data_IF_697363739133
#
_entry.id   IF_697363739133
#
_cell.length_a   1.000
_cell.length_b   1.000
_cell.length_c   1.000
_cell.angle_alpha   90.00
_cell.angle_beta   90.00
_cell.angle_gamma   90.00
#
_symmetry.space_group_name_H-M   'P 1'
#
loop_
_entity.id
_entity.type
_entity.pdbx_description
1 polymer ?
#
# COMPACT_ATOMS: atom_id res chain seq x y z
N UNK A 1 31.24 -28.58 1.97
CA UNK A 1 32.95 -28.07 2.14
C UNK A 1 33.35 -27.50 3.28
N UNK A 2 34.48 -27.65 3.47
CA UNK A 2 35.06 -26.98 4.60
C UNK A 2 35.28 -25.66 5.01
N UNK A 3 34.83 -25.00 5.88
CA UNK A 3 35.44 -23.87 6.09
C UNK A 3 36.78 -23.06 6.04
N UNK A 4 37.00 -21.93 5.67
CA UNK A 4 38.74 -21.80 6.07
C UNK A 4 39.32 -21.94 7.32
N UNK A 5 38.45 -21.49 8.40
CA UNK A 5 38.84 -21.79 9.77
C UNK A 5 39.03 -23.11 10.27
N UNK A 6 37.78 -24.28 9.49
CA UNK A 6 38.81 -25.60 9.66
C UNK A 6 39.51 -25.79 9.24
N UNK A 7 39.90 -25.52 7.78
CA UNK A 7 41.21 -25.98 7.30
C UNK A 7 42.79 -24.88 8.48
N UNK A 8 42.24 -23.60 9.15
CA UNK A 8 43.03 -23.14 9.82
C UNK A 8 43.32 -24.09 10.87
N UNK A 9 42.58 -24.66 11.25
CA UNK A 9 42.59 -25.33 12.59
C UNK A 9 43.31 -26.58 12.26
N UNK A 10 42.90 -27.54 10.93
CA UNK A 10 43.76 -28.74 10.57
C UNK A 10 45.63 -28.12 10.41
N UNK A 11 45.57 -26.90 9.81
CA UNK A 11 47.16 -26.54 9.74
C UNK A 11 47.94 -26.58 10.72
N UNK A 12 47.53 -25.83 12.13
CA UNK A 12 47.91 -25.78 13.11
C UNK A 12 48.37 -26.98 13.39
N UNK A 13 46.78 -28.01 14.02
CA UNK A 13 46.98 -29.63 14.18
C UNK A 13 48.22 -30.56 13.73
N UNK A 14 47.81 -30.29 12.21
CA UNK A 14 49.72 -30.82 11.84
C UNK A 14 51.17 -30.54 11.57
N UNK A 15 50.95 -28.87 12.29
CA UNK A 15 52.33 -28.26 12.68
C UNK A 15 52.41 -28.71 14.01
N UNK A 16 51.80 -29.01 14.79
CA UNK A 16 51.98 -29.81 15.79
C UNK A 16 52.03 -30.96 16.13
N UNK A 17 52.02 -31.78 15.15
CA UNK A 17 52.54 -32.92 15.05
C UNK A 17 53.91 -33.03 14.03
N UNK A 18 54.57 -32.02 13.81
CA UNK A 18 55.92 -32.28 13.04
C UNK A 18 55.30 -32.89 10.97
N UNK A 19 54.23 -33.00 11.09
CA UNK A 19 53.87 -33.27 9.56
C UNK A 19 53.59 -31.78 8.16
N UNK A 20 54.77 -31.48 8.19
CA UNK A 20 54.75 -30.63 7.03
C UNK A 20 53.92 -30.73 6.08
N UNK A 21 54.13 -31.98 5.24
CA UNK A 21 53.33 -31.83 4.12
C UNK A 21 51.63 -31.75 4.25
N UNK A 22 50.67 -32.30 5.31
CA UNK A 22 50.07 -32.11 5.67
C UNK A 22 49.52 -30.72 6.21
N UNK A 23 50.29 -30.04 6.72
CA UNK A 23 50.56 -28.50 6.50
C UNK A 23 50.54 -27.36 5.69
N UNK A 24 51.38 -27.99 4.48
CA UNK A 24 51.67 -26.96 3.31
C UNK A 24 49.99 -27.38 2.50
N UNK A 25 49.42 -29.15 2.41
CA UNK A 25 48.83 -29.05 1.72
C UNK A 25 47.52 -28.41 2.40
N UNK A 26 47.12 -27.80 3.84
CA UNK A 26 46.28 -27.19 4.60
C UNK A 26 46.25 -25.73 3.55
N UNK A 27 47.42 -25.16 3.85
CA UNK A 27 47.90 -23.74 3.33
C UNK A 27 47.21 -23.48 1.74
N UNK A 28 47.55 -24.85 1.12
CA UNK A 28 47.17 -24.61 -0.37
C UNK A 28 45.82 -24.19 -0.30
N UNK A 29 44.75 -25.08 0.07
CA UNK A 29 43.39 -25.10 0.50
C UNK A 29 42.74 -23.84 1.01
N UNK A 30 43.39 -23.53 2.15
CA UNK A 30 43.04 -22.40 2.68
C UNK A 30 42.96 -21.18 1.46
N UNK A 31 44.20 -20.71 0.77
CA UNK A 31 44.60 -19.73 -0.18
C UNK A 31 43.41 -20.17 -1.19
N UNK A 32 43.41 -21.15 -1.75
CA UNK A 32 41.98 -21.77 -2.90
C UNK A 32 40.81 -21.17 -2.20
N UNK A 33 40.13 -21.47 -1.08
CA UNK A 33 39.09 -20.89 -0.18
C UNK A 33 39.18 -19.11 -0.27
N UNK A 34 40.09 -18.65 0.02
CA UNK A 34 40.30 -17.11 0.54
C UNK A 34 40.28 -16.44 -1.22
N UNK A 35 40.64 -16.93 -2.51
CA UNK A 35 40.30 -16.41 -3.66
C UNK A 35 39.15 -16.91 -3.82
N UNK A 36 38.78 -17.83 -3.86
CA UNK A 36 36.80 -18.29 -3.92
C UNK A 36 36.26 -17.21 -3.37
N UNK A 37 36.35 -17.04 -2.20
CA UNK A 37 35.22 -15.88 -1.20
C UNK A 37 35.81 -14.52 -1.96
N UNK A 38 37.06 -14.32 -2.21
CA UNK A 38 37.15 -12.58 -2.62
C UNK A 38 36.31 -12.21 -3.94
N UNK A 39 37.15 -13.58 -5.25
CA UNK A 39 36.24 -13.28 -6.20
C UNK A 39 34.58 -13.45 -6.28
N UNK A 40 34.20 -13.95 -5.04
CA UNK A 40 32.36 -14.02 -4.79
C UNK A 40 32.25 -12.64 -4.42
N UNK A 41 33.19 -12.38 -3.44
CA UNK A 41 32.38 -10.78 -3.33
C UNK A 41 33.01 -9.63 -3.99
N UNK A 42 33.83 -10.25 -4.76
CA UNK A 42 33.81 -8.90 -6.33
C UNK A 42 33.07 -8.97 -7.05
N UNK A 43 32.25 -10.20 -7.57
CA UNK A 43 31.22 -10.45 -8.77
C UNK A 43 29.78 -10.32 -8.18
N UNK A 44 29.35 -9.99 -6.69
CA UNK A 44 28.25 -9.50 -6.33
C UNK A 44 28.50 -7.74 -6.02
N UNK A 45 28.25 -7.35 -7.16
CA UNK A 45 27.85 -5.67 -7.75
C UNK A 45 26.69 -6.21 -7.14
N UNK A 46 26.11 -6.43 -6.54
CA UNK A 46 24.28 -6.19 -6.46
C UNK A 46 24.09 -4.75 -6.50
N UNK A 47 23.33 -4.40 -7.56
CA UNK A 47 23.09 -3.24 -8.28
C UNK A 47 21.71 -3.27 -7.98
N UNK A 48 21.17 -2.20 -7.14
CA UNK A 48 19.98 -1.84 -6.81
C UNK A 48 18.77 -1.06 -7.82
N UNK A 49 17.69 -2.42 -7.72
CA UNK A 49 17.00 -1.80 -8.89
C UNK A 49 15.92 -0.74 -8.40
N UNK A 50 14.99 -0.17 -9.45
CA UNK A 50 13.97 0.97 -8.62
C UNK A 50 13.06 0.01 -8.13
N UNK A 51 13.19 -1.48 -8.66
CA UNK A 51 12.16 -2.45 -7.96
C UNK A 51 12.40 -2.97 -6.59
N UNK A 52 13.39 -3.08 -6.29
CA UNK A 52 14.35 -3.48 -4.54
C UNK A 52 13.84 -1.77 -3.66
N UNK A 53 14.05 -0.34 -4.63
CA UNK A 53 13.61 0.22 -3.00
C UNK A 53 12.32 0.52 -3.35
N UNK A 54 11.50 0.24 -4.50
CA UNK A 54 10.05 0.28 -4.22
C UNK A 54 9.78 -0.81 -3.02
N UNK A 55 10.31 -2.09 -3.33
CA UNK A 55 10.11 -3.47 -2.30
C UNK A 55 9.78 -2.70 -1.42
N UNK A 56 11.59 -2.26 -1.14
CA UNK A 56 12.08 -1.51 0.24
C UNK A 56 11.04 -0.26 1.44
N UNK A 57 10.52 0.70 0.36
CA UNK A 57 9.79 1.59 0.90
C UNK A 57 8.44 1.16 1.08
N UNK A 58 7.96 0.24 0.32
CA UNK A 58 6.34 -1.16 0.59
C UNK A 58 6.33 -1.41 2.13
N UNK A 59 7.62 -2.19 1.96
CA UNK A 59 8.17 -2.72 3.50
C UNK A 59 7.44 -1.75 4.91
N UNK A 60 8.63 -0.68 4.66
CA UNK A 60 8.63 0.52 5.72
C UNK A 60 7.53 0.90 6.05
N UNK A 61 6.80 1.57 4.91
CA UNK A 61 5.46 2.11 4.60
C UNK A 61 4.18 1.78 4.49
N UNK A 62 4.14 0.19 4.44
CA UNK A 62 2.59 -0.20 3.59
C UNK A 62 2.17 0.20 2.60
N UNK A 63 2.97 1.39 2.21
CA UNK A 63 2.17 1.62 0.81
C UNK A 63 2.66 0.77 -0.58
N UNK A 64 1.64 0.19 -1.64
CA UNK A 64 2.28 -0.14 -2.37
C UNK A 64 3.05 0.10 -3.94
N UNK A 65 3.91 1.09 -3.22
CA UNK A 65 5.13 1.76 -4.63
C UNK A 65 5.14 1.11 -5.46
N UNK A 66 5.85 -0.80 -5.57
CA UNK A 66 6.26 -1.95 -5.92
C UNK A 66 5.29 -1.65 -7.23
N UNK A 67 3.49 -1.13 -6.79
CA UNK A 67 2.54 -1.54 -7.76
C UNK A 67 1.84 0.17 -8.50
N UNK A 68 3.54 1.17 -8.40
CA UNK A 68 2.78 2.62 -8.82
C UNK A 68 3.96 2.74 -10.12
N UNK A 69 4.74 1.86 -10.80
CA UNK A 69 5.18 1.80 -11.52
C UNK A 69 4.76 2.08 -12.82
N UNK A 70 5.41 2.18 -14.09
CA UNK A 70 5.21 2.21 -15.59
C UNK A 70 4.85 0.77 -16.39
N UNK A 71 4.70 -0.21 -15.69
CA UNK A 71 3.81 -1.58 -15.80
C UNK A 71 2.14 -1.31 -15.56
N UNK A 72 1.72 0.06 -14.84
CA UNK A 72 0.64 -0.11 -14.26
C UNK A 72 -0.22 -0.01 -15.76
N UNK A 73 -0.16 1.02 -16.28
CA UNK A 73 -0.94 1.35 -17.95
C UNK A 73 -1.48 -0.14 -18.67
N UNK A 74 -0.55 -1.17 -18.61
CA UNK A 74 -0.91 -2.74 -19.28
C UNK A 74 -1.73 -3.34 -18.22
N UNK A 75 -1.79 -3.10 -17.26
CA UNK A 75 -2.60 -3.62 -16.17
C UNK A 75 -3.77 -2.47 -16.05
N UNK A 76 -4.08 -1.35 -15.83
CA UNK A 76 -5.08 -0.68 -16.32
C UNK A 76 -5.81 -0.76 -16.99
N UNK A 77 -5.45 -1.40 -18.47
CA UNK A 77 -6.08 -1.70 -19.99
C UNK A 77 -6.88 -3.09 -19.01
N UNK A 78 -6.45 -3.79 -18.59
CA UNK A 78 -7.21 -5.10 -18.51
C UNK A 78 -7.83 -4.96 -17.24
N UNK A 79 -8.20 -3.85 -16.52
CA UNK A 79 -8.95 -3.88 -15.37
C UNK A 79 -10.35 -4.24 -15.06
N UNK A 80 -11.34 -4.04 -16.30
CA UNK A 80 -12.34 -3.64 -16.64
C UNK A 80 -12.85 -5.27 -16.87
N UNK A 81 -11.88 -6.10 -17.50
CA UNK A 81 -11.75 -7.90 -17.52
C UNK A 81 -11.57 -8.56 -16.12
N UNK A 82 -10.60 -8.11 -15.57
CA UNK A 82 -10.33 -8.82 -13.80
C UNK A 82 -11.23 -8.43 -13.33
N UNK A 83 -11.90 -7.02 -13.03
CA UNK A 83 -12.94 -6.73 -12.51
C UNK A 83 -14.28 -7.51 -12.58
N UNK A 84 -14.64 -7.91 -13.58
CA UNK A 84 -16.14 -8.48 -14.38
C UNK A 84 -15.88 -9.98 -14.02
N UNK A 85 -14.64 -10.36 -13.88
CA UNK A 85 -14.75 -11.78 -13.81
C UNK A 85 -14.66 -12.18 -12.63
N UNK A 86 -15.16 -11.15 -11.39
CA UNK A 86 -15.21 -11.37 -10.26
C UNK A 86 -16.35 -10.33 -9.94
N UNK A 87 -17.00 -9.32 -10.19
CA UNK A 87 -18.44 -8.96 -10.41
C UNK A 87 -19.30 -9.77 -11.40
N UNK A 88 -19.68 -10.67 -11.14
CA UNK A 88 -20.77 -11.01 -12.30
C UNK A 88 -21.70 -10.15 -12.36
N UNK A 89 -22.37 -9.92 -13.32
CA UNK A 89 -24.19 -8.97 -13.74
C UNK A 89 -23.93 -7.95 -13.51
N UNK A 90 -22.42 -7.44 -13.50
CA UNK A 90 -22.17 -6.03 -13.17
C UNK A 90 -21.61 -5.12 -14.13
N UNK A 91 -21.63 -5.83 -15.65
CA UNK A 91 -20.57 -5.35 -16.47
C UNK A 91 -20.90 -3.82 -16.73
N UNK A 92 -21.63 -3.06 -16.87
CA UNK A 92 -21.85 -1.61 -17.27
C UNK A 92 -21.44 -0.95 -16.08
N UNK A 93 -21.44 -1.24 -14.39
CA UNK A 93 -20.96 -0.66 -13.69
C UNK A 93 -19.41 -1.20 -13.57
N UNK A 94 -19.21 -1.73 -13.85
CA UNK A 94 -17.21 -1.95 -14.02
C UNK A 94 -16.53 -1.47 -14.89
N UNK A 95 -16.97 -1.56 -15.75
CA UNK A 95 -16.50 -0.72 -17.16
C UNK A 95 -16.76 0.68 -17.02
N UNK A 96 -17.66 1.34 -16.56
CA UNK A 96 -17.69 2.36 -15.60
C UNK A 96 -16.43 3.33 -15.02
N UNK A 97 -16.32 2.24 -13.90
CA UNK A 97 -15.71 2.62 -12.86
C UNK A 97 -13.98 2.20 -13.69
N UNK A 98 -13.80 1.46 -14.64
CA UNK A 98 -12.32 1.08 -14.82
C UNK A 98 -12.02 2.63 -15.44
N UNK A 99 -12.95 2.85 -16.49
CA UNK A 99 -13.06 4.07 -17.57
C UNK A 99 -12.58 4.91 -16.97
N UNK A 100 -13.25 5.98 -15.24
CA UNK A 100 -12.72 6.68 -14.80
C UNK A 100 -11.13 6.70 -13.65
N UNK A 101 -10.94 5.42 -13.83
CA UNK A 101 -9.41 5.16 -12.80
C UNK A 101 -8.80 5.17 -14.09
N UNK A 102 -8.69 4.86 -15.23
CA UNK A 102 -7.79 4.69 -16.44
C UNK A 102 -7.80 6.42 -16.73
N UNK A 103 -8.88 6.91 -16.98
CA UNK A 103 -8.58 8.23 -17.54
C UNK A 103 -7.74 9.65 -15.93
N UNK A 104 -8.37 8.86 -14.99
CA UNK A 104 -7.25 9.99 -13.80
C UNK A 104 -5.78 9.56 -13.55
N UNK A 105 -5.80 8.46 -14.03
CA UNK A 105 -4.31 7.89 -13.99
C UNK A 105 -3.30 7.91 -15.30
N UNK A 106 -4.07 8.17 -16.41
CA UNK A 106 -3.50 8.89 -17.69
C UNK A 106 -3.74 10.30 -17.54
N UNK A 107 -3.55 11.16 -16.18
CA UNK A 107 -3.54 12.49 -16.10
C UNK A 107 -4.34 13.18 -16.97
N UNK A 108 -5.86 12.99 -17.23
CA UNK A 108 -6.26 13.92 -17.82
C UNK A 108 -7.35 14.71 -16.65
N UNK A 109 -7.37 14.32 -15.67
CA UNK A 109 -7.93 14.81 -14.35
C UNK A 109 -6.55 16.30 -13.99
N UNK A 110 -7.09 17.03 -12.83
CA UNK A 110 -6.07 18.44 -12.49
C UNK A 110 -4.92 17.78 -11.18
N UNK A 111 -5.35 16.57 -11.22
CA UNK A 111 -4.50 15.83 -10.07
C UNK A 111 -4.51 15.77 -8.31
N UNK A 112 -5.73 17.28 -8.22
CA UNK A 112 -6.19 17.92 -6.81
C UNK A 112 -7.45 16.71 -6.49
N UNK A 113 -8.47 15.94 -7.25
CA UNK A 113 -9.38 15.08 -6.46
C UNK A 113 -8.96 13.83 -6.25
N UNK A 114 -9.97 12.99 -5.45
CA UNK A 114 -9.64 11.52 -5.34
C UNK A 114 -9.33 11.23 -6.53
N UNK A 115 -8.48 9.64 -6.96
CA UNK A 115 -8.92 8.90 -8.00
C UNK A 115 -9.93 8.64 -8.82
N UNK A 116 -11.08 8.79 -8.13
CA UNK A 116 -12.22 8.43 -8.55
C UNK A 116 -13.14 8.39 -7.69
N UNK A 117 -14.23 9.17 -7.85
CA UNK A 117 -15.46 8.80 -7.03
C UNK A 117 -16.89 9.05 -7.26
N UNK A 118 -17.65 7.66 -7.04
CA UNK A 118 -18.31 6.78 -7.51
C UNK A 118 -20.09 6.99 -6.47
N UNK A 119 -20.56 7.05 -7.14
CA UNK A 119 -21.88 6.23 -6.05
C UNK A 119 -22.51 5.44 -6.70
N UNK A 120 -22.75 4.10 -5.81
CA UNK A 120 -23.11 3.06 -6.38
C UNK A 120 -25.07 2.77 -5.92
N UNK A 121 -26.22 3.15 -6.78
CA UNK A 121 -27.42 3.38 -6.80
C UNK A 121 -27.56 1.83 -6.67
N UNK A 122 -28.65 1.39 -5.76
CA UNK A 122 -29.45 -0.29 -6.37
C UNK A 122 -29.09 -0.88 -4.92
N UNK A 123 -30.68 -2.19 -5.20
CA UNK A 123 -31.06 -2.57 -3.91
C UNK A 123 -29.76 -3.56 -3.40
N UNK A 124 -30.00 -4.23 -2.12
CA UNK A 124 -29.42 -4.89 -1.49
C UNK A 124 -28.83 -6.45 -2.05
N UNK A 125 -27.76 -6.74 -2.19
CA UNK A 125 -27.05 -8.21 -3.01
C UNK A 125 -26.66 -8.03 -4.40
N UNK A 126 -26.49 -6.46 -4.51
CA UNK A 126 -26.46 -6.79 -6.26
C UNK A 126 -24.69 -6.37 -6.36
N UNK A 127 -24.00 -6.36 -5.28
CA UNK A 127 -22.66 -6.86 -5.67
C UNK A 127 -21.47 -5.23 -5.24
N UNK A 128 -22.72 -4.28 -4.56
CA UNK A 128 -22.16 -2.76 -4.76
C UNK A 128 -20.84 -2.72 -3.71
N UNK A 129 -20.84 -3.86 -2.59
CA UNK A 129 -19.70 -3.58 -1.47
C UNK A 129 -18.77 -4.95 -2.38
N UNK A 130 -18.97 -5.84 -3.43
CA UNK A 130 -18.06 -6.71 -3.46
C UNK A 130 -17.26 -5.57 -4.79
N UNK A 131 -17.61 -5.04 -5.39
CA UNK A 131 -16.86 -4.23 -6.39
C UNK A 131 -15.86 -3.47 -5.55
N UNK A 132 -16.54 -2.78 -4.44
CA UNK A 132 -15.76 -1.71 -3.89
C UNK A 132 -14.34 -2.68 -3.27
N UNK A 133 -14.19 -3.98 -2.67
CA UNK A 133 -13.30 -4.89 -2.37
C UNK A 133 -12.51 -5.53 -3.66
N UNK A 134 -12.84 -5.87 -4.52
CA UNK A 134 -12.20 -6.45 -5.75
C UNK A 134 -11.60 -4.73 -6.22
N UNK A 135 -12.29 -4.22 -6.47
CA UNK A 135 -11.34 -2.77 -6.78
C UNK A 135 -9.96 -1.98 -5.69
N UNK A 136 -10.31 -2.63 -4.52
CA UNK A 136 -9.50 -2.32 -3.60
C UNK A 136 -7.60 -3.60 -3.59
N UNK A 137 -8.37 -4.43 -4.43
CA UNK A 137 -7.42 -5.45 -4.11
C UNK A 137 -6.63 -5.58 -5.66
N UNK A 138 -7.79 -5.08 -6.84
CA UNK A 138 -6.52 -4.52 -8.09
C UNK A 138 -5.74 -3.11 -8.15
N UNK A 139 -6.49 -2.29 -7.36
CA UNK A 139 -5.37 -0.83 -7.25
C UNK A 139 -4.63 -1.12 -5.97
N UNK A 140 -4.72 -1.42 -4.86
CA UNK A 140 -3.88 -1.51 -3.75
C UNK A 140 -3.24 -2.88 -3.41
N UNK A 141 -3.73 -4.33 -4.10
CA UNK A 141 -3.07 -5.27 -3.76
C UNK A 141 -3.55 -6.09 -2.69
N UNK A 142 -4.50 -5.85 -2.18
CA UNK A 142 -5.02 -5.91 -0.72
C UNK A 142 -6.78 -5.83 -0.50
N UNK A 143 -7.32 -6.50 -0.45
CA UNK A 143 -8.83 -6.10 -0.14
C UNK A 143 -8.84 -5.55 1.35
N UNK A 144 -7.76 -5.03 2.48
CA UNK A 144 -8.13 -4.75 3.68
C UNK A 144 -7.85 -3.02 3.03
N UNK A 145 -7.09 -2.95 2.07
CA UNK A 145 -7.30 -1.46 1.85
C UNK A 145 -8.62 -0.70 1.54
N UNK A 146 -9.80 -0.88 2.15
CA UNK A 146 -10.72 -0.14 2.53
C UNK A 146 -11.19 0.54 4.28
N UNK A 147 -10.98 1.84 4.13
CA UNK A 147 -11.55 2.69 5.17
C UNK A 147 -13.36 2.61 4.72
N UNK A 148 -13.90 1.21 5.83
CA UNK A 148 -15.75 1.45 5.80
C UNK A 148 -16.16 2.71 6.88
N UNK A 149 -17.13 3.28 6.03
CA UNK A 149 -17.85 4.16 7.15
C UNK A 149 -19.78 3.58 7.04
N UNK A 150 -20.05 3.18 8.42
CA UNK A 150 -21.28 3.30 8.28
C UNK A 150 -21.94 4.53 8.48
N UNK A 151 -22.95 5.07 7.28
CA UNK A 151 -23.56 6.83 7.55
C UNK A 151 -24.42 6.69 8.71
N UNK A 152 -24.71 6.06 9.12
CA UNK A 152 -26.28 5.50 9.89
C UNK A 152 -25.52 6.30 11.18
N UNK A 153 -24.45 5.75 11.55
CA UNK A 153 -23.46 5.91 12.68
C UNK A 153 -23.04 7.70 12.76
N UNK A 154 -23.18 8.35 11.67
CA UNK A 154 -22.98 9.63 11.29
C UNK A 154 -24.04 10.64 10.71
N UNK A 155 -25.20 10.26 12.08
CA UNK A 155 -26.81 10.80 11.01
C UNK A 155 -27.36 12.08 12.77
N UNK A 156 -26.05 11.71 13.52
CA UNK A 156 -26.60 13.18 15.02
C UNK A 156 -25.56 14.48 14.29
N UNK A 157 -25.71 15.71 15.33
CA UNK A 157 -24.85 16.77 14.98
C UNK A 157 -23.25 16.29 15.71
N UNK A 158 -22.64 15.46 15.96
CA UNK A 158 -21.38 15.04 16.71
C UNK A 158 -20.74 14.16 15.62
N UNK A 159 -21.43 13.70 14.35
CA UNK A 159 -21.07 12.88 13.03
C UNK A 159 -19.78 14.05 12.30
N UNK A 160 -19.62 15.07 12.20
CA UNK A 160 -18.84 15.86 11.76
C UNK A 160 -17.31 16.12 12.90
N UNK A 161 -17.72 16.01 13.78
CA UNK A 161 -16.26 15.72 14.89
C UNK A 161 -16.19 13.97 15.10
N UNK A 162 -17.03 13.38 14.68
CA UNK A 162 -16.05 11.65 14.59
C UNK A 162 -15.35 11.40 13.22
N UNK A 163 -15.64 12.35 12.43
CA UNK A 163 -15.12 12.16 10.83
C UNK A 163 -13.63 12.78 11.02
N UNK A 164 -13.84 14.26 11.73
CA UNK A 164 -12.70 15.13 11.74
C UNK A 164 -11.90 15.04 13.08
N UNK A 165 -12.58 14.64 14.04
CA UNK A 165 -11.87 14.67 15.10
C UNK A 165 -12.57 16.10 16.30
N UNK A 166 -11.93 15.92 17.29
CA UNK A 166 -11.91 17.08 18.35
C UNK A 166 -11.42 18.41 18.16
N UNK A 167 -12.04 19.53 18.65
CA UNK A 167 -11.10 20.99 18.89
C UNK A 167 -9.83 20.63 19.80
N UNK A 168 -9.32 21.40 19.99
CA UNK A 168 -8.08 21.44 21.61
C UNK A 168 -9.03 21.83 22.16
N UNK A 169 -9.28 21.17 23.96
CA UNK A 169 -10.32 21.80 24.85
C UNK A 169 -11.61 20.97 25.35
N UNK A 170 -11.83 20.33 23.74
CA UNK A 170 -13.26 19.62 24.12
C UNK A 170 -13.15 18.38 24.39
N UNK A 171 -14.21 17.77 25.51
CA UNK A 171 -14.05 16.82 25.63
C UNK A 171 -14.10 15.51 24.61
N UNK A 172 -13.77 14.11 24.26
CA UNK A 172 -13.45 13.62 23.25
C UNK A 172 -12.00 13.92 22.62
N UNK A 173 -10.97 14.86 22.98
CA UNK A 173 -9.58 15.57 22.03
C UNK A 173 -8.76 14.16 22.24
N UNK A 174 -8.73 13.20 23.10
CA UNK A 174 -7.74 12.34 23.51
C UNK A 174 -8.05 10.79 22.36
N UNK A 175 -9.27 10.93 21.64
CA UNK A 175 -9.50 9.98 21.03
C UNK A 175 -9.67 10.03 19.66
N UNK A 176 -8.84 10.59 18.67
CA UNK A 176 -9.21 11.39 17.38
C UNK A 176 -8.43 9.74 16.72
N UNK A 177 -8.20 8.76 17.24
CA UNK A 177 -7.25 7.85 16.75
C UNK A 177 -8.40 7.31 15.37
N UNK A 178 -9.27 7.32 15.44
CA UNK A 178 -10.11 6.08 14.75
C UNK A 178 -11.08 7.36 13.70
N UNK A 179 -10.48 8.99 13.56
CA UNK A 179 -11.09 9.61 12.93
C UNK A 179 -11.05 9.04 11.29
N UNK A 180 -11.95 9.57 10.48
CA UNK A 180 -11.56 9.40 9.08
C UNK A 180 -9.96 9.85 8.07
N UNK A 181 -9.95 10.93 9.00
CA UNK A 181 -8.78 11.87 8.46
C UNK A 181 -7.68 11.02 9.09
N UNK A 182 -7.49 10.49 10.33
CA UNK A 182 -6.35 9.83 10.92
C UNK A 182 -6.01 8.18 10.19
N UNK A 183 -7.57 7.94 9.68
CA UNK A 183 -7.43 6.48 9.05
C UNK A 183 -6.49 7.14 7.84
N UNK A 184 -7.40 8.07 7.32
CA UNK A 184 -6.40 7.92 5.55
C UNK A 184 -4.82 8.58 5.81
N UNK A 185 -4.63 9.20 6.73
CA UNK A 185 -3.10 9.44 7.00
C UNK A 185 -2.44 8.60 7.44
N UNK A 186 -2.70 7.75 8.21
CA UNK A 186 -2.42 6.31 8.08
C UNK A 186 -2.50 5.18 6.85
N UNK A 187 -3.69 5.02 6.25
CA UNK A 187 -3.64 4.29 5.01
C UNK A 187 -4.06 5.38 3.56
N UNK A 188 -3.49 6.26 2.94
CA UNK A 188 -3.37 7.23 2.28
C UNK A 188 -4.17 6.21 1.02
N UNK A 189 -3.55 5.14 0.25
CA UNK A 189 -3.53 4.38 -0.52
C UNK A 189 -5.10 3.50 -0.33
N UNK A 190 -6.42 3.38 0.00
CA UNK A 190 -7.34 3.23 0.08
C UNK A 190 -8.42 3.49 -0.88
N UNK A 191 -9.50 2.85 -0.52
CA UNK A 191 -11.01 2.73 -0.95
C UNK A 191 -12.22 3.27 -0.07
N UNK A 192 -12.70 4.66 0.09
CA UNK A 192 -13.43 5.18 1.37
C UNK A 192 -14.70 4.67 0.86
N UNK A 193 -15.29 3.65 1.37
CA UNK A 193 -16.67 3.12 1.65
C UNK A 193 -17.35 3.90 2.60
N UNK A 194 -18.20 4.70 1.86
CA UNK A 194 -19.59 5.31 2.93
C UNK A 194 -20.67 3.98 2.70
N UNK A 195 -21.09 3.82 3.70
CA UNK A 195 -22.24 3.06 3.70
C UNK A 195 -23.69 3.58 4.26
N UNK A 196 -24.68 3.37 3.16
CA UNK A 196 -25.76 3.96 3.85
C UNK A 196 -25.84 5.64 3.51
N UNK A 197 -25.05 6.06 2.94
CA UNK A 197 -25.14 7.76 2.68
C UNK A 197 -26.04 8.46 2.69
N UNK A 198 -27.69 8.36 2.34
CA UNK A 198 -28.53 9.05 2.55
C UNK A 198 -29.22 9.10 3.76
N UNK A 199 -28.29 8.15 5.21
CA UNK A 199 -28.43 8.63 6.44
C UNK A 199 -27.36 9.53 7.24
N UNK A 200 -26.64 10.18 6.85
CA UNK A 200 -25.44 11.17 7.10
C UNK A 200 -26.50 12.28 7.67
N UNK A 201 -25.85 12.54 8.19
CA UNK A 201 -26.06 14.44 8.56
C UNK A 201 -25.29 15.46 7.54
N UNK A 202 -26.36 16.18 6.84
CA UNK A 202 -26.05 17.14 6.07
C UNK A 202 -24.56 17.85 6.16
N UNK A 203 -24.35 18.02 7.61
CA UNK A 203 -22.74 18.63 7.43
C UNK A 203 -21.88 17.79 6.78
N UNK A 204 -22.25 16.14 7.33
CA UNK A 204 -21.19 15.32 6.49
C UNK A 204 -21.10 15.54 5.50
N UNK A 205 -22.44 15.07 4.63
CA UNK A 205 -22.33 15.50 3.03
C UNK A 205 -21.77 16.88 2.46
N UNK A 206 -21.83 17.72 3.11
CA UNK A 206 -21.38 18.58 3.23
C UNK A 206 -19.50 18.86 2.86
N UNK A 207 -18.97 18.14 4.01
CA UNK A 207 -17.65 18.17 4.30
C UNK A 207 -17.07 17.02 3.22
N UNK A 208 -17.96 16.06 2.74
CA UNK A 208 -17.59 14.81 2.38
C UNK A 208 -17.22 15.91 0.80
N UNK A 209 -18.27 16.75 0.01
CA UNK A 209 -18.10 17.65 -0.72
C UNK A 209 -16.77 18.23 -1.04
N UNK A 210 -16.16 18.89 0.23
CA UNK A 210 -15.36 19.27 0.23
C UNK A 210 -13.84 18.47 -0.11
N UNK A 211 -14.10 17.07 0.18
CA UNK A 211 -13.32 16.28 -0.34
C UNK A 211 -13.23 16.07 -1.61
N UNK A 212 -14.23 15.52 -2.29
CA UNK A 212 -14.52 15.79 -3.37
C UNK A 212 -14.20 16.54 -4.62
N UNK A 213 -14.18 17.82 -4.10
CA UNK A 213 -13.67 18.82 -4.80
C UNK A 213 -11.85 19.05 -4.82
N UNK A 214 -11.55 19.47 -3.29
CA UNK A 214 -10.10 19.78 -3.14
C UNK A 214 -9.62 18.71 -2.83
N UNK A 215 -10.22 17.18 -2.71
CA UNK A 215 -8.74 16.20 -2.39
C UNK A 215 -8.47 16.10 -1.16
N UNK A 216 -9.05 16.85 -0.36
CA UNK A 216 -8.18 17.38 0.87
C UNK A 216 -9.32 17.85 1.83
N UNK A 217 -9.31 17.31 3.13
CA UNK A 217 -10.13 18.05 4.58
C UNK A 217 -8.95 18.09 5.99
N UNK A 218 -9.14 19.33 6.14
CA UNK A 218 -8.62 19.87 7.74
C UNK A 218 -9.06 18.90 8.73
N UNK A 219 -8.32 18.75 9.71
CA UNK A 219 -8.58 17.87 10.94
C UNK A 219 -8.88 18.89 12.05
N UNK A 220 -9.57 18.35 13.00
CA UNK A 220 -9.90 19.17 14.31
C UNK A 220 -9.06 20.32 15.00
N UNK A 221 -7.87 19.78 14.79
CA UNK A 221 -6.30 20.01 14.91
C UNK A 221 -5.82 21.03 14.01
N UNK A 222 -6.35 21.16 13.06
CA UNK A 222 -5.89 22.31 11.83
C UNK A 222 -4.70 21.55 10.67
N UNK A 223 -4.54 20.40 11.03
CA UNK A 223 -3.75 19.48 9.99
C UNK A 223 -4.61 19.23 8.74
N UNK A 224 -3.76 19.13 7.22
CA UNK A 224 -4.52 19.37 6.04
C UNK A 224 -4.19 17.69 5.99
N UNK A 225 -5.07 16.89 5.68
CA UNK A 225 -4.89 15.14 4.96
C UNK A 225 -5.14 15.66 3.84
N UNK A 226 -4.70 14.49 2.67
CA UNK A 226 -4.74 14.79 1.51
C UNK A 226 -5.44 13.11 0.92
N UNK A 227 -6.42 13.38 0.35
CA UNK A 227 -7.51 12.30 -0.19
C UNK A 227 -7.25 12.08 -1.24
N UNK A 228 -6.20 12.69 -2.32
CA UNK A 228 -6.23 12.18 -3.37
C UNK A 228 -5.29 10.79 -4.37
N UNK A 229 -4.93 10.35 -3.33
CA UNK A 229 -4.56 8.77 -3.70
C UNK A 229 -5.33 7.96 -3.33
N UNK A 230 -6.80 8.21 -2.69
CA UNK A 230 -7.99 7.22 -2.12
C UNK A 230 -8.88 7.08 -3.71
N UNK A 231 -9.93 6.37 -3.46
CA UNK A 231 -11.10 5.90 -4.13
C UNK A 231 -12.32 6.36 -3.21
N UNK A 232 -13.12 7.10 -3.68
CA UNK A 232 -14.55 7.30 -2.66
C UNK A 232 -15.73 6.29 -3.48
#
# INVERSE_FOLDING_TARGET
PPTPTEEKAKQEAAVAKEDYEAALNSKIRIEKLEKKIANHAKDRKVTATVNDVAESVERMTGIPVSQMGATDIERLKDMGNRLQAKVIGQDKAVEAVARSIRRNRAGFDDGNRPIGSFLFVGPTGVGKTELAKQLALDLFGTKDAIIRLDMSEYSDRTAVSKLIGTTAGYVGYDDNSNTLTERVRRNPYSIILLDEIEKADPQVITLLLQVLDDGRLTDGQGNTVNFKNTVI
#
